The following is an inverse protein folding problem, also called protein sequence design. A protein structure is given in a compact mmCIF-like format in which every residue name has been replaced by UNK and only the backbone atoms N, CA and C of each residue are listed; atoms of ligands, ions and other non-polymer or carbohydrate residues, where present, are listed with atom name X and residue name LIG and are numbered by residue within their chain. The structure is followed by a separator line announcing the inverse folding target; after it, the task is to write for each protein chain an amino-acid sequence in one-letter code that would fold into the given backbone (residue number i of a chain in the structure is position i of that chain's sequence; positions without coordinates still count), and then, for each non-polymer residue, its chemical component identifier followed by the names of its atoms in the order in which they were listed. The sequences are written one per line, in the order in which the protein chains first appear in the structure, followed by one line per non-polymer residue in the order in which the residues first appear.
data_IF_404697307380
#
_entry.id   IF_404697307380
#
_cell.length_a   1.000
_cell.length_b   1.000
_cell.length_c   1.000
_cell.angle_alpha   90.00
_cell.angle_beta   90.00
_cell.angle_gamma   90.00
#
_symmetry.space_group_name_H-M   'P 1'
#
loop_
_entity.id
_entity.type
_entity.pdbx_description
1 polymer ?
#
# COMPACT_ATOMS: atom_id res chain seq x y z
N UNK A 1 -18.99 3.59 5.43
CA UNK A 1 -20.58 4.38 4.57
C UNK A 1 -20.09 4.07 3.15
N UNK A 2 -21.43 4.23 2.51
CA UNK A 2 -21.28 4.25 1.06
C UNK A 2 -22.79 5.79 0.85
N UNK A 3 -22.48 6.32 -0.58
CA UNK A 3 -23.57 7.19 -0.73
C UNK A 3 -22.84 8.79 -0.58
N UNK A 4 -21.60 9.14 0.58
CA UNK A 4 -21.22 10.22 1.02
C UNK A 4 -20.21 10.71 0.12
N UNK A 5 -19.24 9.68 -0.80
CA UNK A 5 -17.85 9.74 -1.12
C UNK A 5 -17.30 10.40 -0.56
N UNK A 6 -15.79 11.52 -0.40
CA UNK A 6 -14.74 11.40 0.57
C UNK A 6 -15.44 12.84 1.31
N UNK A 7 -16.65 13.35 1.49
CA UNK A 7 -16.91 14.08 2.59
C UNK A 7 -17.41 13.69 3.56
N UNK A 8 -16.49 12.88 4.27
CA UNK A 8 -16.40 12.07 5.77
C UNK A 8 -16.74 12.98 6.80
N UNK A 9 -17.39 11.94 7.95
CA UNK A 9 -17.69 12.88 9.26
C UNK A 9 -16.74 12.28 10.51
N UNK A 10 -16.71 12.60 11.93
CA UNK A 10 -16.02 12.30 12.55
C UNK A 10 -16.57 11.08 12.56
N UNK A 11 -17.75 10.60 12.54
CA UNK A 11 -18.57 9.29 13.53
C UNK A 11 -18.14 7.92 12.25
N UNK A 12 -17.44 8.73 11.29
CA UNK A 12 -16.87 7.19 10.29
C UNK A 12 -15.69 7.08 10.29
N UNK A 13 -14.93 7.81 10.76
CA UNK A 13 -13.97 7.23 11.11
C UNK A 13 -13.58 6.51 12.31
N UNK A 14 -14.56 6.87 13.10
CA UNK A 14 -14.23 6.10 14.35
C UNK A 14 -15.13 4.87 14.33
N UNK A 15 -16.09 4.90 13.32
CA UNK A 15 -16.48 3.33 13.13
C UNK A 15 -15.62 2.35 12.00
N UNK A 16 -14.65 3.02 11.24
CA UNK A 16 -13.58 2.46 9.94
C UNK A 16 -12.70 1.69 11.64
N UNK A 17 -12.07 2.59 12.33
CA UNK A 17 -11.14 2.15 13.42
C UNK A 17 -11.93 1.52 14.01
N UNK A 18 -12.98 1.67 15.09
CA UNK A 18 -13.66 0.29 16.06
C UNK A 18 -13.63 -0.75 14.90
N UNK A 19 -14.04 -0.71 13.87
CA UNK A 19 -14.47 -1.93 12.51
C UNK A 19 -12.81 -2.81 12.70
N UNK A 20 -11.47 -2.02 11.97
CA UNK A 20 -10.62 -2.62 12.53
C UNK A 20 -10.13 -2.81 13.80
N UNK A 21 -10.00 -2.26 14.75
CA UNK A 21 -9.89 -3.24 15.97
C UNK A 21 -10.60 -4.62 16.08
N UNK A 22 -11.97 -4.41 15.69
CA UNK A 22 -13.18 -5.48 16.28
C UNK A 22 -11.98 -6.82 15.55
N UNK A 23 -11.67 -6.69 14.13
CA UNK A 23 -11.23 -7.56 13.04
C UNK A 23 -9.59 -7.69 14.21
N UNK A 24 -8.85 -7.40 14.75
CA UNK A 24 -7.37 -7.52 15.19
C UNK A 24 -6.08 -6.68 14.93
N UNK A 25 -6.68 -5.66 13.80
CA UNK A 25 -6.17 -4.76 13.09
C UNK A 25 -4.64 -4.25 14.31
N UNK A 26 -3.72 -4.40 13.59
CA UNK A 26 -2.24 -3.16 14.58
C UNK A 26 -1.44 -2.72 13.67
N UNK A 27 -1.53 -2.93 12.58
CA UNK A 27 -0.93 -1.59 11.47
C UNK A 27 -2.17 -1.25 10.55
N UNK A 28 -1.63 -0.01 9.65
CA UNK A 28 -2.35 0.45 8.72
C UNK A 28 -1.76 1.70 7.30
N UNK A 29 -2.25 0.66 6.32
CA UNK A 29 -1.34 2.07 4.96
C UNK A 29 -2.51 3.07 4.79
N UNK A 30 -2.38 4.05 5.23
CA UNK A 30 -3.52 5.03 5.23
C UNK A 30 -3.22 5.58 3.42
N UNK A 31 -3.32 4.87 2.34
CA UNK A 31 -3.24 4.99 0.63
C UNK A 31 -4.31 5.69 0.34
N UNK A 32 -4.10 6.64 -0.61
CA UNK A 32 -2.99 6.74 -1.15
C UNK A 32 -2.77 8.70 -1.24
N UNK A 33 -2.79 9.10 -0.07
CA UNK A 33 -2.48 10.63 -0.23
C UNK A 33 -2.63 10.42 1.62
N UNK A 34 -2.12 12.12 2.17
CA UNK A 34 -2.62 12.65 3.63
C UNK A 34 -3.87 12.28 3.84
N UNK A 35 -4.08 11.57 4.64
CA UNK A 35 -5.45 11.80 5.08
C UNK A 35 -5.87 12.65 6.63
N UNK A 36 -6.84 12.75 6.81
CA UNK A 36 -7.30 13.64 7.93
C UNK A 36 -6.40 13.49 9.46
N UNK A 37 -6.50 14.59 10.17
CA UNK A 37 -5.20 14.77 11.13
C UNK A 37 -6.46 13.59 12.47
N UNK A 38 -7.59 13.76 12.03
CA UNK A 38 -8.59 13.28 13.00
C UNK A 38 -8.46 11.60 12.91
N UNK A 39 -8.17 10.82 11.86
CA UNK A 39 -7.56 9.60 11.64
C UNK A 39 -6.27 9.30 12.11
N UNK A 40 -5.50 10.46 11.95
CA UNK A 40 -4.31 9.85 12.54
C UNK A 40 -3.97 9.67 13.99
N UNK A 41 -4.65 10.83 14.90
CA UNK A 41 -5.25 10.73 16.30
C UNK A 41 -5.85 9.31 16.61
N UNK A 42 -6.53 8.54 16.13
CA UNK A 42 -7.28 7.58 15.96
C UNK A 42 -6.48 6.51 16.25
N UNK A 43 -5.64 7.03 15.43
CA UNK A 43 -4.44 5.58 15.18
C UNK A 43 -3.52 4.93 16.27
N UNK A 44 -3.02 7.02 16.66
CA UNK A 44 -1.85 7.41 18.12
C UNK A 44 -2.98 6.81 19.08
N UNK A 45 -4.15 6.96 19.19
CA UNK A 45 -5.04 6.80 20.57
C UNK A 45 -5.21 5.16 20.53
N UNK A 46 -5.11 4.29 19.62
CA UNK A 46 -5.46 2.77 19.81
C UNK A 46 -4.31 2.26 19.36
N UNK A 47 -2.72 2.87 19.27
CA UNK A 47 -1.72 2.03 18.94
C UNK A 47 -1.53 1.38 17.62
N UNK A 48 -2.14 1.91 16.66
CA UNK A 48 -2.09 1.37 15.37
C UNK A 48 -1.07 1.80 14.76
N UNK A 49 0.29 1.26 14.18
CA UNK A 49 1.45 1.33 13.78
C UNK A 49 0.89 2.08 12.03
N UNK A 50 1.09 3.24 11.40
CA UNK A 50 0.57 3.64 10.44
C UNK A 50 1.57 3.75 9.43
N UNK A 51 1.27 3.90 8.08
CA UNK A 51 2.38 3.98 6.73
C UNK A 51 0.99 4.91 6.21
N UNK A 52 1.94 6.15 6.34
CA UNK A 52 1.19 7.41 5.57
C UNK A 52 1.80 7.96 4.35
N UNK A 53 1.25 8.07 2.95
CA UNK A 53 1.90 8.33 1.94
C UNK A 53 1.51 9.94 0.84
N UNK A 54 2.12 10.05 0.09
CA UNK A 54 1.88 11.23 -0.75
C UNK A 54 0.94 10.78 -1.81
N UNK A 55 0.45 11.04 -2.87
CA UNK A 55 -0.31 10.78 -4.00
C UNK A 55 0.58 10.61 -5.24
N UNK A 56 1.76 10.58 -4.80
CA UNK A 56 2.53 9.88 -6.28
C UNK A 56 2.60 9.00 -6.79
N UNK A 57 1.04 8.63 -7.50
CA UNK A 57 0.40 7.28 -7.80
C UNK A 57 0.86 6.87 -8.86
N UNK A 58 1.08 5.97 -9.66
CA UNK A 58 1.26 5.42 -11.22
C UNK A 58 0.05 4.43 -11.24
N UNK A 59 0.07 4.60 -12.76
CA UNK A 59 -1.54 3.69 -13.58
C UNK A 59 -1.64 2.05 -13.37
N UNK A 60 -0.73 1.63 -12.70
CA UNK A 60 -1.32 0.36 -12.69
C UNK A 60 -1.18 -0.32 -13.94
N UNK A 61 -2.17 -1.11 -14.01
CA UNK A 61 -2.85 -1.94 -15.12
C UNK A 61 -3.50 -1.02 -16.22
N UNK A 62 -3.58 0.61 -15.98
CA UNK A 62 -4.61 1.05 -16.87
C UNK A 62 -3.22 1.96 -17.85
N UNK A 63 -3.72 2.93 -18.53
CA UNK A 63 -3.27 4.03 -19.54
C UNK A 63 -2.75 5.10 -18.71
N UNK A 64 -1.95 6.00 -19.34
CA UNK A 64 -0.77 7.12 -18.60
C UNK A 64 -0.38 7.08 -17.98
N UNK A 65 0.49 7.80 -17.20
CA UNK A 65 1.30 7.78 -15.89
C UNK A 65 1.05 8.89 -14.53
N UNK A 66 1.77 7.92 -13.97
CA UNK A 66 1.48 9.32 -13.15
C UNK A 66 3.34 9.64 -12.33
N UNK A 67 3.74 10.24 -13.48
CA UNK A 67 4.79 11.08 -13.63
C UNK A 67 4.97 11.71 -14.95
N UNK A 68 4.94 12.63 -15.28
CA UNK A 68 5.02 14.12 -15.81
C UNK A 68 6.53 14.94 -15.57
N UNK A 69 7.55 14.51 -16.14
CA UNK A 69 8.54 15.36 -16.18
C UNK A 69 9.03 16.79 -16.61
N UNK A 70 8.17 17.43 -15.68
CA UNK A 70 8.12 19.11 -15.69
C UNK A 70 8.60 19.89 -14.11
N UNK A 71 8.70 20.83 -14.30
CA UNK A 71 9.61 21.42 -12.94
C UNK A 71 8.32 21.86 -12.05
N UNK A 72 6.64 22.00 -12.75
CA UNK A 72 5.66 22.61 -11.81
C UNK A 72 5.49 21.26 -11.28
N UNK A 73 5.44 20.05 -11.66
CA UNK A 73 4.91 18.92 -11.02
C UNK A 73 5.77 18.32 -10.13
N UNK A 74 6.92 18.52 -10.50
CA UNK A 74 8.39 18.09 -9.29
C UNK A 74 8.11 18.99 -8.16
N UNK A 75 7.90 20.10 -8.31
CA UNK A 75 8.02 20.84 -7.73
C UNK A 75 6.84 21.36 -6.46
N UNK A 76 5.57 20.82 -7.26
CA UNK A 76 4.32 20.80 -6.56
C UNK A 76 4.45 19.50 -5.91
N UNK A 77 4.91 18.27 -6.20
CA UNK A 77 5.14 16.99 -5.23
C UNK A 77 5.91 17.02 -4.26
N UNK A 78 7.18 17.87 -4.11
CA UNK A 78 7.78 18.16 -3.36
C UNK A 78 7.35 18.84 -1.98
N UNK A 79 6.20 19.96 -2.68
CA UNK A 79 5.61 20.68 -1.35
C UNK A 79 4.61 19.75 -0.52
N UNK A 80 3.68 18.74 -1.40
CA UNK A 80 3.02 18.06 -0.69
C UNK A 80 3.35 17.32 0.10
N UNK A 81 4.33 16.40 -0.21
CA UNK A 81 5.60 15.72 0.57
C UNK A 81 6.51 16.69 1.91
N UNK A 82 6.48 17.47 1.83
CA UNK A 82 6.99 18.78 3.25
C UNK A 82 5.35 19.27 4.02
N UNK A 83 4.31 19.24 3.19
CA UNK A 83 2.85 19.18 4.32
C UNK A 83 2.86 17.98 4.50
N UNK A 84 2.67 17.12 4.05
CA UNK A 84 2.54 15.58 4.90
C UNK A 84 3.49 15.27 5.89
N UNK A 85 5.02 15.96 6.23
CA UNK A 85 5.73 15.21 6.89
C UNK A 85 5.75 16.64 8.22
N UNK A 86 5.31 17.54 7.59
CA UNK A 86 5.15 18.58 8.74
C UNK A 86 3.72 18.92 9.71
N UNK A 87 2.63 18.62 8.81
CA UNK A 87 1.48 18.58 9.49
C UNK A 87 0.96 17.66 10.53
N UNK A 88 2.10 16.20 10.22
CA UNK A 88 1.52 14.85 10.76
C UNK A 88 2.79 14.62 11.21
N UNK A 89 4.08 15.49 11.81
CA UNK A 89 5.10 14.81 11.92
C UNK A 89 4.84 14.53 13.69
N UNK A 90 3.90 15.10 14.29
CA UNK A 90 4.18 14.23 15.79
C UNK A 90 3.16 13.53 16.41
N UNK A 91 2.46 12.34 14.79
CA UNK A 91 1.50 11.53 15.15
C UNK A 91 2.96 10.27 15.24
N UNK A 92 2.29 9.98 16.49
CA UNK A 92 3.46 8.54 17.18
C UNK A 92 3.10 7.47 16.28
N UNK A 93 1.87 6.86 15.69
CA UNK A 93 1.35 6.16 15.25
C UNK A 93 2.19 5.93 13.95
N UNK A 94 2.67 7.16 12.98
CA UNK A 94 3.15 7.67 11.90
C UNK A 94 4.40 6.91 12.28
N UNK A 95 4.79 5.90 11.57
CA UNK A 95 5.77 5.03 11.60
C UNK A 95 6.72 5.05 10.21
N UNK A 96 5.77 5.25 9.01
CA UNK A 96 7.02 4.76 8.06
C UNK A 96 6.01 6.45 6.73
N UNK A 97 6.77 6.77 6.02
CA UNK A 97 7.12 7.64 4.99
C UNK A 97 6.75 6.95 3.65
N UNK A 98 5.29 7.08 2.74
CA UNK A 98 5.36 6.32 1.39
C UNK A 98 5.31 7.52 0.28
N UNK A 99 6.76 7.45 -0.38
CA UNK A 99 6.84 7.91 -1.50
C UNK A 99 6.18 7.78 -2.84
N UNK A 100 5.70 6.85 -3.45
CA UNK A 100 4.89 6.68 -4.18
C UNK A 100 3.88 5.39 -3.93
N UNK A 101 3.16 5.28 -5.26
CA UNK A 101 2.61 3.77 -5.45
C UNK A 101 2.38 3.54 -6.74
N UNK A 102 3.10 2.24 -8.07
CA UNK A 102 2.90 1.76 -8.68
C UNK A 102 3.40 2.50 -9.86
N UNK A 103 4.29 3.21 -9.28
CA UNK A 103 5.25 4.56 -10.80
C UNK A 103 5.92 2.98 -11.73
N UNK A 104 6.38 3.75 -12.45
CA UNK A 104 7.08 3.00 -13.96
C UNK A 104 7.92 3.70 -14.49
N UNK A 105 8.93 2.77 -14.96
CA UNK A 105 10.30 3.37 -15.43
C UNK A 105 9.76 4.35 -17.17
N UNK A 106 8.85 3.67 -17.61
CA UNK A 106 8.70 3.47 -19.04
C UNK A 106 8.35 5.07 -19.77
N UNK A 107 8.91 5.60 -20.25
CA UNK A 107 8.46 7.24 -20.90
C UNK A 107 9.60 8.10 -19.71
N UNK A 108 8.68 8.92 -18.64
CA UNK A 108 9.25 10.02 -18.10
C UNK A 108 9.95 8.76 -17.03
N UNK A 109 11.01 9.28 -16.53
CA UNK A 109 11.41 7.73 -15.61
C UNK A 109 11.52 8.68 -14.49
N UNK A 110 10.81 8.24 -13.56
CA UNK A 110 10.77 8.92 -11.81
C UNK A 110 11.78 8.77 -11.26
N UNK A 111 12.95 7.61 -11.15
CA UNK A 111 13.84 7.52 -10.67
C UNK A 111 14.46 8.83 -10.17
N UNK A 112 14.95 9.37 -11.00
CA UNK A 112 15.77 10.48 -10.16
C UNK A 112 14.66 11.39 -9.08
N UNK A 113 13.65 11.09 -9.53
CA UNK A 113 12.98 12.51 -8.58
C UNK A 113 12.25 11.47 -7.49
N UNK A 114 12.61 10.34 -7.34
CA UNK A 114 12.18 9.74 -6.36
C UNK A 114 12.94 9.75 -5.28
N UNK A 115 14.38 9.65 -5.91
CA UNK A 115 15.66 9.76 -4.77
C UNK A 115 15.79 11.01 -4.07
N UNK A 116 15.38 12.43 -5.01
CA UNK A 116 15.10 13.81 -4.73
C UNK A 116 14.12 13.78 -3.49
N UNK A 117 13.15 13.40 -3.78
CA UNK A 117 11.76 13.24 -2.61
C UNK A 117 12.04 11.92 -1.33
N UNK A 118 13.41 11.18 -1.58
CA UNK A 118 14.07 10.11 -0.14
C UNK A 118 15.01 11.10 0.43
N UNK A 119 15.38 12.11 -0.35
CA UNK A 119 16.53 12.94 0.35
C UNK A 119 16.03 13.76 1.28
N UNK A 120 14.64 14.32 0.36
CA UNK A 120 13.90 15.31 1.11
C UNK A 120 13.23 15.49 2.29
N UNK A 121 12.83 13.78 2.04
CA UNK A 121 12.11 13.04 3.20
C UNK A 121 12.67 13.37 4.43
N UNK A 122 14.12 12.48 4.09
CA UNK A 122 15.05 12.77 5.12
C UNK A 122 15.60 13.83 5.64
N UNK A 123 15.80 14.85 4.90
CA UNK A 123 15.97 15.68 5.80
C UNK A 123 14.76 16.68 6.26
N UNK A 124 13.51 16.37 6.20
CA UNK A 124 12.24 16.68 6.52
C UNK A 124 12.01 16.34 8.51
N UNK A 125 12.34 14.57 7.94
CA UNK A 125 12.44 13.87 9.48
C UNK A 125 13.29 13.09 9.38
N UNK A 126 14.72 12.97 9.99
CA UNK A 126 15.33 11.65 10.10
C UNK A 126 14.67 10.65 11.27
N UNK A 127 13.74 10.65 11.71
CA UNK A 127 13.40 9.78 12.58
C UNK A 127 12.32 8.83 12.35
N UNK A 128 12.13 8.92 10.93
CA UNK A 128 11.15 7.47 10.39
C UNK A 128 11.78 7.33 9.14
N UNK A 129 11.83 6.23 8.77
CA UNK A 129 12.22 5.61 7.57
C UNK A 129 11.33 6.15 6.22
N UNK A 130 11.62 5.86 4.90
CA UNK A 130 10.91 5.85 4.08
C UNK A 130 10.47 4.72 3.44
N UNK A 131 9.01 4.28 2.67
CA UNK A 131 8.68 2.94 2.11
C UNK A 131 8.33 3.88 1.09
N UNK A 132 7.46 2.78 -0.14
CA UNK A 132 7.33 2.97 -1.21
C UNK A 132 6.67 1.31 -1.56
N UNK A 133 4.98 1.46 -2.45
CA UNK A 133 4.32 0.68 -2.71
C UNK A 133 4.56 0.11 -4.16
N UNK A 134 5.04 -0.51 -4.39
CA UNK A 134 5.64 -1.56 -6.03
C UNK A 134 4.82 -3.14 -6.87
N UNK A 135 4.91 -2.44 -8.10
CA UNK A 135 4.34 -2.78 -9.20
C UNK A 135 5.45 -3.63 -9.78
N UNK A 136 6.83 -3.40 -10.49
CA UNK A 136 7.84 -3.53 -10.81
C UNK A 136 9.18 -4.68 -10.27
N UNK A 137 9.65 -4.48 -11.24
CA UNK A 137 11.01 -4.90 -10.98
C UNK A 137 12.28 -3.75 -10.93
N UNK A 138 13.40 -4.01 -10.91
CA UNK A 138 14.04 -3.00 -10.93
C UNK A 138 14.49 -1.60 -10.34
N UNK A 139 15.36 -0.69 -11.23
CA UNK A 139 16.03 -0.18 -10.08
C UNK A 139 14.78 0.83 -8.96
N UNK A 140 13.90 0.77 -9.25
CA UNK A 140 12.48 1.52 -8.59
C UNK A 140 12.72 1.46 -7.13
N UNK A 141 13.16 -0.32 -6.83
CA UNK A 141 12.70 -0.45 -5.45
C UNK A 141 14.05 -0.94 -4.37
N UNK A 142 15.04 0.32 -5.04
CA UNK A 142 15.82 0.19 -4.35
C UNK A 142 16.79 1.54 -3.90
N UNK A 143 15.41 2.63 -3.67
CA UNK A 143 15.60 3.62 -3.48
C UNK A 143 15.25 4.13 -2.01
N UNK A 144 14.28 3.79 -1.48
CA UNK A 144 13.26 3.88 0.50
C UNK A 144 14.42 2.80 1.25
N UNK A 145 13.91 3.02 2.14
CA UNK A 145 14.84 2.58 2.99
C UNK A 145 14.32 0.81 3.40
N UNK A 146 12.96 0.75 3.19
CA UNK A 146 11.89 0.03 3.46
C UNK A 146 11.52 -0.01 1.79
N UNK A 147 11.05 -1.49 1.42
CA UNK A 147 9.93 -1.61 -0.14
C UNK A 147 9.28 -2.37 0.34
N UNK A 148 7.94 -1.86 -0.26
CA UNK A 148 6.68 -3.01 -0.50
C UNK A 148 6.45 -3.23 -2.08
N UNK A 149 6.13 -4.74 -2.11
CA UNK A 149 4.65 -4.58 -3.68
C UNK A 149 3.50 -5.05 -3.24
N UNK A 150 3.00 -4.66 -4.33
CA UNK A 150 1.45 -5.32 -4.44
C UNK A 150 1.49 -6.12 -5.05
N UNK A 151 0.53 -7.22 -4.22
CA UNK A 151 0.78 -8.91 -4.89
C UNK A 151 -0.80 -9.04 -5.08
N UNK A 152 -0.83 -9.48 -6.03
CA UNK A 152 -2.37 -10.20 -6.68
C UNK A 152 -2.47 -11.88 -7.05
N UNK A 153 -1.37 -12.50 -6.31
CA UNK A 153 -1.61 -14.17 -7.02
C UNK A 153 -2.63 -14.65 -6.28
N UNK A 154 -3.19 -15.27 -7.06
CA UNK A 154 -4.49 -16.23 -7.10
C UNK A 154 -5.97 -15.39 -7.59
N UNK A 155 -5.37 -13.71 -7.91
CA UNK A 155 -6.58 -12.57 -8.22
C UNK A 155 -6.53 -12.83 -9.85
N UNK A 156 -5.46 -11.99 -10.12
CA UNK A 156 -4.92 -11.25 -11.43
C UNK A 156 -4.50 -12.57 -12.43
N UNK A 157 -4.94 -13.67 -11.86
CA UNK A 157 -4.15 -14.73 -12.55
C UNK A 157 -3.40 -15.56 -11.11
N UNK A 158 -2.28 -16.45 -12.00
CA UNK A 158 -1.41 -17.55 -10.93
C UNK A 158 -2.76 -17.69 -9.93
N UNK A 159 -1.79 -18.57 -9.00
CA UNK A 159 -2.48 -19.00 -8.03
C UNK A 159 -1.63 -18.53 -6.59
N UNK A 160 -2.28 -18.18 -4.93
CA UNK A 160 -1.65 -17.94 -3.91
C UNK A 160 -0.30 -18.80 -3.87
N UNK A 161 0.08 -19.69 -4.50
CA UNK A 161 1.58 -20.60 -4.06
C UNK A 161 3.09 -19.37 -5.12
N UNK A 162 2.41 -18.67 -5.98
CA UNK A 162 3.46 -17.94 -6.87
C UNK A 162 3.88 -16.66 -5.79
N UNK A 163 3.15 -16.24 -4.87
CA UNK A 163 3.44 -15.16 -3.91
C UNK A 163 4.38 -15.76 -3.10
N UNK A 164 4.30 -16.75 -2.79
CA UNK A 164 5.05 -17.90 -1.46
C UNK A 164 6.88 -17.76 -2.82
N UNK A 165 6.31 -18.10 -3.86
CA UNK A 165 7.68 -18.36 -4.85
C UNK A 165 8.63 -17.31 -4.67
N UNK A 166 7.82 -16.13 -4.98
CA UNK A 166 8.44 -14.45 -5.55
C UNK A 166 8.95 -14.05 -4.45
N UNK A 167 8.38 -14.36 -3.10
CA UNK A 167 9.07 -13.65 -1.72
C UNK A 167 10.00 -14.11 -1.29
N UNK A 168 10.18 -15.75 -1.49
CA UNK A 168 11.20 -16.93 -1.19
C UNK A 168 12.74 -16.18 -2.05
N UNK A 169 12.00 -16.18 -3.19
CA UNK A 169 13.18 -15.88 -4.62
C UNK A 169 13.78 -14.15 -4.33
N UNK A 170 12.86 -13.54 -4.10
CA UNK A 170 13.14 -12.03 -3.81
C UNK A 170 14.32 -11.61 -3.02
N UNK A 171 13.58 -12.74 -1.63
CA UNK A 171 14.58 -12.37 -0.47
C UNK A 171 15.92 -12.92 -0.16
N UNK A 172 15.75 -14.09 -1.25
CA UNK A 172 16.96 -14.75 -1.66
C UNK A 172 17.99 -14.06 -2.32
N UNK A 173 17.33 -13.65 -3.29
CA UNK A 173 18.46 -12.89 -4.45
C UNK A 173 19.17 -11.31 -3.90
N UNK A 174 18.09 -10.47 -3.14
CA UNK A 174 18.30 -9.29 -2.14
C UNK A 174 17.85 -9.42 -0.80
N UNK A 175 18.99 -10.25 -0.18
CA UNK A 175 19.08 -10.55 1.54
C UNK A 175 19.08 -8.68 2.34
N UNK A 176 19.02 -7.76 1.31
CA UNK A 176 19.42 -6.35 2.52
C UNK A 176 18.46 -5.86 1.80
N UNK A 177 17.25 -5.88 0.90
CA UNK A 177 15.99 -5.14 1.56
C UNK A 177 15.02 -6.05 2.37
N UNK A 178 14.37 -4.58 2.90
CA UNK A 178 13.26 -5.17 3.64
C UNK A 178 12.26 -5.09 3.35
N UNK A 179 11.44 -6.09 3.06
CA UNK A 179 10.44 -6.58 2.44
C UNK A 179 8.90 -6.54 3.07
N UNK A 180 8.04 -5.79 2.33
CA UNK A 180 6.55 -5.90 2.51
C UNK A 180 5.83 -6.64 1.97
N UNK A 181 4.17 -6.36 2.12
CA UNK A 181 2.98 -6.38 1.04
C UNK A 181 2.44 -5.24 0.92
N UNK A 182 2.67 -4.17 0.25
CA UNK A 182 1.73 -2.90 0.50
C UNK A 182 -0.17 -3.39 -0.04
N UNK A 183 -0.43 -4.06 -0.87
CA UNK A 183 -1.37 -4.17 -1.36
C UNK A 183 -1.42 -5.94 -1.29
N UNK A 184 -2.56 -6.70 -0.82
CA UNK A 184 -2.96 -7.86 -1.34
C UNK A 184 -4.21 -8.06 -1.32
N UNK A 185 -5.28 -8.34 -2.34
CA UNK A 185 -6.47 -8.69 -2.13
C UNK A 185 -7.18 -9.00 -3.05
N UNK A 186 -8.33 -10.10 -2.88
CA UNK A 186 -9.45 -10.42 -4.22
C UNK A 186 -10.94 -9.72 -4.24
N UNK A 187 -11.48 -9.57 -5.33
CA UNK A 187 -12.65 -9.30 -4.91
C UNK A 187 -13.82 -10.20 -4.38
N UNK A 188 -15.11 -9.45 -3.90
CA UNK A 188 -16.01 -10.30 -3.74
C UNK A 188 -17.30 -9.58 -3.84
N UNK A 189 -18.52 -9.96 -4.03
CA UNK A 189 -19.51 -9.73 -3.67
C UNK A 189 -20.60 -10.49 -2.48
N UNK A 190 -21.41 -10.19 -1.95
CA UNK A 190 -21.95 -10.47 -1.01
C UNK A 190 -23.26 -11.13 -1.17
N UNK A 191 -23.73 -10.98 -2.45
CA UNK A 191 -24.81 -11.50 -3.02
C UNK A 191 -24.50 -12.18 -4.05
N UNK A 192 -23.21 -12.89 -4.62
CA UNK A 192 -22.46 -13.77 -5.39
C UNK A 192 -21.95 -14.66 -4.66
N UNK A 193 -23.18 -16.11 -4.35
CA UNK A 193 -22.72 -17.39 -3.98
C UNK A 193 -22.95 -18.37 -5.04
N UNK A 194 -21.93 -19.96 -4.78
CA UNK A 194 -22.08 -20.50 -5.34
C UNK A 194 -21.47 -22.11 -4.32
N UNK A 195 -21.87 -23.40 -4.37
CA UNK A 195 -21.52 -23.83 -3.51
C UNK A 195 -20.29 -24.35 -3.96
N UNK A 196 -19.79 -24.33 -4.88
CA UNK A 196 -18.37 -25.00 -5.58
C UNK A 196 -17.12 -24.15 -5.29
N UNK A 197 -16.21 -24.27 -5.42
CA UNK A 197 -15.13 -23.08 -4.99
C UNK A 197 -14.42 -22.79 -6.63
N UNK A 198 -14.68 -22.45 -7.34
CA UNK A 198 -13.98 -21.98 -8.36
C UNK A 198 -13.54 -20.36 -8.63
N UNK A 199 -12.20 -20.36 -9.32
CA UNK A 199 -11.38 -19.09 -9.65
C UNK A 199 -12.10 -18.01 -10.44
N UNK A 200 -13.10 -16.95 -9.94
CA UNK A 200 -13.77 -16.16 -11.01
C UNK A 200 -12.36 -15.42 -11.82
N UNK A 201 -13.01 -15.00 -12.63
CA UNK A 201 -12.41 -13.93 -13.78
C UNK A 201 -12.31 -12.31 -13.18
N UNK A 202 -11.75 -11.66 -12.60
CA UNK A 202 -11.20 -10.28 -12.05
C UNK A 202 -11.99 -9.40 -13.20
N UNK A 203 -11.98 -9.27 -14.10
CA UNK A 203 -12.22 -9.02 -14.97
C UNK A 203 -14.43 -9.20 -15.56
N UNK A 204 -14.45 -10.15 -14.91
CA UNK A 204 -16.14 -10.31 -15.26
C UNK A 204 -17.51 -9.67 -13.43
N UNK A 205 -18.64 -9.71 -13.95
CA UNK A 205 -19.47 -9.34 -13.58
C UNK A 205 -19.71 -10.61 -12.21
N UNK A 206 -18.86 -11.67 -12.08
CA UNK A 206 -19.56 -12.55 -10.85
C UNK A 206 -18.27 -12.75 -9.73
N UNK A 207 -18.22 -12.22 -8.70
CA UNK A 207 -17.18 -12.24 -7.59
C UNK A 207 -18.04 -12.96 -6.46
N UNK A 208 -17.77 -14.05 -6.59
CA UNK A 208 -18.52 -15.15 -5.29
C UNK A 208 -17.88 -15.14 -4.06
N UNK A 209 -18.14 -14.83 -2.57
CA UNK A 209 -17.55 -14.40 -1.29
C UNK A 209 -16.72 -15.75 -0.97
N UNK A 210 -16.79 -17.07 -1.32
CA UNK A 210 -15.99 -17.92 -1.27
C UNK A 210 -14.60 -18.12 -1.79
N UNK A 211 -14.32 -17.21 -2.81
CA UNK A 211 -13.35 -16.93 -3.64
C UNK A 211 -12.22 -16.21 -3.08
N UNK A 212 -13.09 -14.82 -2.32
CA UNK A 212 -12.13 -14.23 -1.87
C UNK A 212 -11.88 -14.87 -0.44
N UNK A 213 -12.47 -15.59 0.21
CA UNK A 213 -11.96 -15.90 1.36
C UNK A 213 -11.14 -17.24 1.31
N UNK A 214 -11.49 -18.03 0.28
CA UNK A 214 -10.07 -18.90 -0.01
C UNK A 214 -8.87 -18.00 0.12
N UNK A 215 -9.14 -17.21 -1.07
CA UNK A 215 -7.53 -16.25 -1.44
C UNK A 215 -6.78 -16.06 -0.12
N UNK A 216 -7.84 -14.94 1.10
CA UNK A 216 -7.19 -14.54 1.91
C UNK A 216 -6.61 -15.73 2.83
N UNK A 217 -7.43 -16.40 3.21
CA UNK A 217 -6.88 -17.99 3.88
C UNK A 217 -5.30 -18.75 3.16
N UNK A 218 -5.28 -18.52 2.00
CA UNK A 218 -4.28 -19.20 1.45
C UNK A 218 -3.27 -18.09 1.54
N UNK A 219 -3.04 -16.75 1.08
CA UNK A 219 -2.08 -15.95 0.88
C UNK A 219 -1.80 -15.53 2.60
N UNK A 220 -2.68 -15.72 3.65
CA UNK A 220 -2.39 -15.16 4.98
C UNK A 220 -1.25 -16.68 5.28
N UNK A 221 -1.58 -17.54 4.94
CA UNK A 221 -0.77 -18.69 5.49
C UNK A 221 0.44 -18.54 5.07
N UNK A 222 0.86 -18.08 3.79
CA UNK A 222 1.74 -18.08 2.82
C UNK A 222 2.73 -16.96 3.84
N UNK A 223 2.45 -15.65 4.14
CA UNK A 223 2.30 -14.56 5.04
C UNK A 223 3.04 -14.56 6.25
N UNK A 224 2.22 -15.45 7.26
CA UNK A 224 2.84 -15.84 8.62
C UNK A 224 3.96 -16.91 8.34
N UNK A 225 4.43 -17.49 7.44
CA UNK A 225 5.65 -18.35 7.46
C UNK A 225 6.78 -17.72 7.48
N UNK A 226 6.99 -16.26 6.99
CA UNK A 226 7.45 -15.26 6.26
C UNK A 226 8.14 -14.18 7.29
N UNK A 227 8.80 -14.28 8.91
CA UNK A 227 9.25 -13.71 9.36
C UNK A 227 9.72 -12.25 8.60
N UNK A 228 10.48 -12.53 7.88
CA UNK A 228 11.10 -11.82 7.15
C UNK A 228 10.66 -10.56 6.23
N UNK A 229 8.79 -10.99 5.79
CA UNK A 229 7.95 -9.86 5.59
C UNK A 229 7.69 -8.94 6.30
N UNK A 230 7.87 -7.52 6.93
CA UNK A 230 7.99 -6.72 7.79
C UNK A 230 6.40 -6.42 8.07
N UNK A 231 5.97 -6.17 7.11
CA UNK A 231 4.24 -6.08 7.46
C UNK A 231 3.78 -6.66 6.02
N UNK A 232 2.03 -6.62 6.01
CA UNK A 232 1.06 -6.87 4.94
C UNK A 232 -0.13 -5.95 4.91
N UNK A 233 -0.55 -5.58 4.22
CA UNK A 233 -1.51 -4.64 4.24
C UNK A 233 -2.56 -5.19 3.17
N UNK A 234 -3.74 -5.49 3.75
CA UNK A 234 -5.08 -6.51 2.55
C UNK A 234 -5.36 -5.21 1.66
#
# INVERSE_FOLDING_TARGET
WAEVGNALRPMHHEEDTRLMLEMGVNAIRLAHYPQATYMYDLMDRNGIVTWAEIPFVGPGGYADKGFVDQPSFRENGKEQLKEMIRQHFNHPSICFWGLFNELKENGDNPLEYIKELNVLAHQGDPTRPTTSASNQGGAINFITDNIAWNRYDGWYGATPATLASWLDKTHQAHPEIKIAISEYGAGASIYHQQDSLVQTSPGSWWHPENWQTEYHIQNWKIISERPYVWGSFV
#
